data_IF_297476191583
#
_entry.id   IF_297476191583
#
_cell.length_a   1.000
_cell.length_b   1.000
_cell.length_c   1.000
_cell.angle_alpha   90.00
_cell.angle_beta   90.00
_cell.angle_gamma   90.00
#
_symmetry.space_group_name_H-M   'P 1'
#
loop_
_entity.id
_entity.type
_entity.pdbx_description
1 polymer ?
#
# COMPACT_ATOMS: atom_id res chain seq x y z
N UNK A 1 11.31 -67.55 -11.29
CA UNK A 1 10.85 -66.08 -11.90
C UNK A 1 9.93 -65.52 -10.95
N UNK A 2 9.88 -65.08 -9.65
CA UNK A 2 8.53 -64.66 -8.96
C UNK A 2 8.86 -63.78 -7.92
N UNK A 3 9.84 -63.01 -8.05
CA UNK A 3 10.65 -61.80 -6.94
C UNK A 3 11.09 -60.36 -7.59
N UNK A 4 10.45 -59.97 -9.14
CA UNK A 4 10.97 -59.03 -9.76
C UNK A 4 9.47 -58.20 -9.77
N UNK A 5 8.33 -58.48 -9.48
CA UNK A 5 7.34 -57.69 -10.04
C UNK A 5 6.78 -56.79 -8.79
N UNK A 6 7.77 -57.02 -7.44
CA UNK A 6 7.20 -56.64 -5.60
C UNK A 6 8.01 -55.10 -5.52
N UNK A 7 8.70 -54.85 -6.26
CA UNK A 7 10.02 -53.87 -5.82
C UNK A 7 9.58 -52.72 -6.71
N UNK A 8 8.84 -52.87 -7.89
CA UNK A 8 8.28 -51.91 -8.99
C UNK A 8 7.24 -51.20 -8.34
N UNK A 9 6.61 -51.90 -7.52
CA UNK A 9 5.20 -51.06 -7.16
C UNK A 9 5.64 -50.16 -5.70
N UNK A 10 6.47 -49.78 -5.46
CA UNK A 10 6.56 -48.96 -4.09
C UNK A 10 7.35 -47.81 -4.85
N UNK A 11 8.20 -47.64 -5.92
CA UNK A 11 8.64 -46.27 -6.31
C UNK A 11 7.49 -45.36 -7.47
N UNK A 12 6.53 -45.94 -7.14
CA UNK A 12 5.16 -45.13 -8.30
C UNK A 12 4.70 -43.84 -6.74
N UNK A 13 4.90 -44.59 -5.51
CA UNK A 13 3.86 -43.84 -4.70
C UNK A 13 4.52 -42.51 -3.81
N UNK A 14 5.82 -42.28 -4.29
CA UNK A 14 6.52 -41.60 -4.06
C UNK A 14 6.49 -39.93 -4.58
N UNK A 15 5.71 -40.32 -5.98
CA UNK A 15 6.28 -38.96 -6.24
C UNK A 15 4.73 -38.75 -6.56
N UNK A 16 4.05 -39.09 -5.80
CA UNK A 16 2.83 -37.93 -6.03
C UNK A 16 2.35 -37.09 -4.47
N UNK A 17 3.45 -37.08 -3.75
CA UNK A 17 3.43 -36.48 -2.58
C UNK A 17 4.14 -35.08 -2.41
N UNK A 18 4.70 -35.09 -3.54
CA UNK A 18 5.69 -33.66 -4.09
C UNK A 18 4.83 -32.43 -4.96
N UNK A 19 3.83 -32.18 -4.15
CA UNK A 19 3.97 -30.62 -4.66
C UNK A 19 2.33 -30.07 -4.01
N UNK A 20 2.21 -30.42 -2.64
CA UNK A 20 1.54 -29.27 -2.16
C UNK A 20 2.06 -28.35 -2.29
N UNK A 21 2.10 -27.27 -3.27
CA UNK A 21 2.48 -25.64 -3.08
C UNK A 21 1.47 -25.20 -2.53
N UNK A 22 1.66 -24.43 -1.00
CA UNK A 22 1.05 -24.23 -0.46
C UNK A 22 1.19 -22.70 -0.63
N UNK A 23 0.23 -22.36 -1.80
CA UNK A 23 0.00 -21.09 -2.48
C UNK A 23 -0.34 -20.03 -0.85
N UNK A 24 0.88 -19.52 -0.90
CA UNK A 24 -0.08 -18.64 0.60
C UNK A 24 -1.36 -17.90 0.03
N UNK A 25 -2.09 -17.77 0.47
CA UNK A 25 -3.41 -17.16 -0.03
C UNK A 25 -3.56 -16.22 1.08
N UNK A 26 -2.59 -15.43 1.08
CA UNK A 26 -2.73 -13.66 1.32
C UNK A 26 -4.26 -13.70 1.69
N UNK A 27 -5.07 -14.04 2.66
CA UNK A 27 -6.51 -13.63 2.74
C UNK A 27 -6.59 -11.93 2.74
N UNK A 28 -7.05 -11.72 1.98
CA UNK A 28 -7.08 -10.07 1.70
C UNK A 28 -7.37 -9.68 2.73
N UNK A 29 -7.85 -8.76 3.76
CA UNK A 29 -7.88 -8.36 4.80
C UNK A 29 -8.38 -7.26 4.69
N UNK A 30 -9.82 -6.99 5.07
CA UNK A 30 -10.92 -5.88 4.98
C UNK A 30 -9.37 -4.44 4.74
N UNK A 31 -10.14 -3.31 3.84
CA UNK A 31 -9.10 -2.29 3.96
C UNK A 31 -9.83 -1.35 5.36
N UNK A 32 -8.79 -0.96 6.08
CA UNK A 32 -9.02 0.02 6.75
C UNK A 32 -8.23 1.34 7.31
N UNK A 33 -7.53 1.40 6.20
CA UNK A 33 -6.86 2.70 5.88
C UNK A 33 -6.47 3.05 4.17
N UNK A 34 -6.91 4.07 3.62
CA UNK A 34 -6.71 4.78 2.28
C UNK A 34 -5.32 6.09 2.33
N UNK A 35 -4.71 5.85 2.12
CA UNK A 35 -3.59 6.90 2.00
C UNK A 35 -3.69 7.37 0.36
N UNK A 36 -3.94 8.54 0.42
CA UNK A 36 -3.92 9.42 -1.02
C UNK A 36 -2.88 10.54 -1.04
N UNK A 37 -1.96 10.18 -2.09
CA UNK A 37 -1.01 11.23 -2.61
C UNK A 37 -1.63 11.59 -3.92
N UNK A 38 -2.44 13.23 -3.72
CA UNK A 38 -3.15 13.77 -4.87
C UNK A 38 -1.82 14.60 -5.47
N UNK A 39 -1.61 15.20 -6.68
CA UNK A 39 -0.79 15.94 -7.51
C UNK A 39 -1.44 16.31 -8.73
N UNK A 40 -1.00 17.55 -9.21
CA UNK A 40 -1.18 17.94 -10.35
C UNK A 40 -0.13 17.53 -11.51
N UNK A 41 -0.36 17.73 -12.99
CA UNK A 41 0.57 17.22 -14.24
C UNK A 41 1.84 18.26 -13.63
N UNK A 42 2.19 19.13 -13.66
CA UNK A 42 3.27 19.60 -12.77
C UNK A 42 3.45 19.78 -11.67
N UNK A 43 4.44 18.82 -11.49
CA UNK A 43 5.09 19.04 -9.99
C UNK A 43 6.08 19.68 -9.42
N UNK A 44 6.28 20.76 -8.28
CA UNK A 44 7.18 20.71 -8.25
C UNK A 44 8.41 20.42 -7.13
N UNK A 45 9.84 20.45 -7.18
CA UNK A 45 10.24 19.77 -6.39
C UNK A 45 9.80 18.67 -5.36
N UNK A 46 9.05 20.00 -4.06
CA UNK A 46 8.18 19.61 -2.90
C UNK A 46 7.18 18.66 -3.06
N UNK A 47 6.93 18.53 -4.36
CA UNK A 47 5.61 17.79 -4.03
C UNK A 47 5.87 15.46 -4.66
N UNK A 48 6.87 16.03 -4.94
CA UNK A 48 8.25 15.30 -6.09
C UNK A 48 8.73 14.51 -4.74
N UNK A 49 8.92 15.49 -3.77
CA UNK A 49 9.69 14.87 -2.17
C UNK A 49 8.59 14.51 -1.45
N UNK A 50 7.36 14.67 -1.00
CA UNK A 50 6.58 14.20 -0.28
C UNK A 50 5.87 12.59 -1.28
N UNK A 51 5.43 12.70 -2.17
CA UNK A 51 4.93 11.55 -3.24
C UNK A 51 6.28 10.52 -3.01
N UNK A 52 7.58 10.80 -3.12
CA UNK A 52 8.64 9.26 -2.73
C UNK A 52 8.76 9.40 -1.21
N UNK A 53 8.68 10.27 -0.39
CA UNK A 53 8.51 9.49 0.70
C UNK A 53 7.68 9.38 1.51
N UNK A 54 6.51 9.44 0.95
CA UNK A 54 5.19 9.03 1.04
C UNK A 54 5.41 7.41 0.79
N UNK A 55 5.78 7.07 -0.56
CA UNK A 55 5.39 5.87 -1.47
C UNK A 55 6.56 4.80 -0.25
N UNK A 56 7.65 5.65 -0.27
CA UNK A 56 9.06 4.91 0.70
C UNK A 56 8.75 4.22 2.16
N UNK A 57 8.06 5.21 3.08
CA UNK A 57 7.31 4.60 4.54
C UNK A 57 6.32 3.97 4.04
N UNK A 58 5.69 3.38 3.25
CA UNK A 58 4.47 2.59 3.00
C UNK A 58 5.44 1.66 2.65
N UNK A 59 5.75 1.39 1.50
CA UNK A 59 6.63 0.55 0.93
C UNK A 59 7.54 -0.67 2.37
N UNK A 60 8.32 0.77 2.68
CA UNK A 60 9.12 -0.17 3.60
C UNK A 60 8.36 -0.36 5.05
N UNK A 61 7.61 0.31 6.05
CA UNK A 61 7.06 -0.02 7.18
C UNK A 61 5.60 -0.55 6.94
N UNK A 62 5.25 -0.80 6.06
CA UNK A 62 3.79 -1.38 5.79
C UNK A 62 3.10 -2.15 4.96
N UNK A 63 4.11 -2.65 4.25
CA UNK A 63 4.61 -3.88 3.12
C UNK A 63 3.56 -5.11 2.95
N UNK A 64 3.57 -5.53 4.53
CA UNK A 64 2.55 -6.28 5.04
C UNK A 64 0.95 -6.05 5.02
N UNK A 65 0.88 -4.78 4.74
CA UNK A 65 -0.86 -4.32 5.16
C UNK A 65 -0.95 -3.47 3.54
N UNK A 66 -0.20 -3.44 3.17
CA UNK A 66 -0.30 -3.00 1.36
C UNK A 66 -0.48 -4.67 0.88
N UNK A 67 0.27 -5.33 0.96
CA UNK A 67 -0.30 -6.76 0.35
C UNK A 67 -1.27 -7.45 0.66
N UNK A 68 -1.87 -6.86 2.27
CA UNK A 68 -2.95 -7.77 2.52
C UNK A 68 -4.09 -6.65 2.13
N UNK A 69 -3.56 -5.87 1.86
CA UNK A 69 -5.34 -4.73 1.27
C UNK A 69 -5.64 -3.81 2.38
N UNK A 70 -5.18 -4.07 3.71
CA UNK A 70 -5.26 -3.61 4.97
C UNK A 70 -5.06 -1.79 4.69
N UNK A 71 -4.06 -1.51 4.33
CA UNK A 71 -3.39 0.06 3.65
C UNK A 71 -4.18 -0.24 2.45
N UNK A 72 -4.10 0.72 1.74
CA UNK A 72 -4.74 0.75 0.09
C UNK A 72 -3.59 2.56 -0.26
N UNK A 73 -2.54 2.37 -1.23
CA UNK A 73 -2.01 3.68 -1.13
C UNK A 73 -2.66 4.14 -2.66
N UNK A 74 -3.07 5.57 -2.94
CA UNK A 74 -3.35 5.88 -4.24
C UNK A 74 -2.64 7.41 -4.54
N UNK A 75 -2.40 6.66 -5.77
CA UNK A 75 -1.21 8.63 -6.38
C UNK A 75 -2.18 8.61 -7.37
N UNK A 76 -3.05 9.93 -6.81
CA UNK A 76 -4.00 10.76 -8.21
C UNK A 76 -3.64 12.13 -8.80
N UNK A 77 -3.64 11.80 -10.12
CA UNK A 77 -3.57 12.91 -10.94
C UNK A 77 -4.71 13.61 -10.73
N UNK A 78 -4.84 14.61 -10.35
CA UNK A 78 -6.02 15.66 -10.70
C UNK A 78 -6.52 16.45 -11.42
N UNK A 79 -5.63 16.47 -12.74
CA UNK A 79 -5.74 16.99 -13.70
C UNK A 79 -6.76 15.90 -14.80
N UNK A 80 -6.73 14.84 -14.46
CA UNK A 80 -6.89 13.80 -15.15
C UNK A 80 -8.76 13.85 -15.06
N UNK A 81 -9.26 13.52 -16.13
CA UNK A 81 -10.88 13.91 -16.09
C UNK A 81 -11.63 12.45 -15.29
N UNK A 82 -11.10 11.48 -15.35
CA UNK A 82 -11.47 10.42 -15.05
C UNK A 82 -11.29 10.53 -13.62
N UNK A 83 -10.42 11.57 -12.79
CA UNK A 83 -10.32 11.68 -11.26
C UNK A 83 -11.29 13.21 -11.22
N UNK A 84 -11.78 13.46 -11.63
CA UNK A 84 -12.99 14.82 -11.48
C UNK A 84 -13.83 14.34 -9.95
N UNK A 85 -14.42 13.38 -10.24
CA UNK A 85 -15.23 12.98 -9.35
C UNK A 85 -14.83 12.68 -8.03
N UNK A 86 -13.28 12.46 -8.32
CA UNK A 86 -12.51 11.98 -6.90
C UNK A 86 -12.32 13.81 -6.22
N UNK A 87 -11.47 14.44 -7.00
CA UNK A 87 -11.84 16.25 -7.00
C UNK A 87 -12.60 16.97 -5.94
N UNK A 88 -14.28 16.24 -6.81
CA UNK A 88 -14.95 17.36 -5.95
C UNK A 88 -15.66 16.61 -4.47
N UNK A 89 -15.20 15.58 -4.48
CA UNK A 89 -15.67 14.62 -3.51
C UNK A 89 -14.75 15.02 -2.09
N UNK A 90 -13.19 15.06 -2.57
CA UNK A 90 -12.08 15.35 -1.52
C UNK A 90 -11.67 17.04 -1.76
N UNK A 91 -12.33 17.85 -2.29
CA UNK A 91 -12.32 19.13 -2.41
C UNK A 91 -10.98 19.44 -2.74
N UNK A 92 -10.33 18.56 -3.33
CA UNK A 92 -8.45 18.75 -3.81
C UNK A 92 -8.34 19.58 -5.03
N UNK A 93 -7.38 20.62 -4.79
CA UNK A 93 -7.01 21.43 -6.03
C UNK A 93 -5.44 21.27 -6.06
N UNK A 94 -4.79 20.54 -5.71
CA UNK A 94 -3.21 20.51 -5.60
C UNK A 94 -2.45 19.51 -4.86
N UNK A 95 -1.10 19.88 -5.12
CA UNK A 95 -0.84 18.54 -4.38
C UNK A 95 -1.07 18.07 -2.89
N UNK A 96 -1.53 17.07 -2.67
CA UNK A 96 -1.83 17.10 -1.16
C UNK A 96 -1.18 15.61 -0.22
N UNK A 97 -1.16 15.37 0.52
CA UNK A 97 -0.99 13.96 1.33
C UNK A 97 -2.32 13.61 2.62
N UNK A 98 -3.29 12.98 2.34
CA UNK A 98 -3.97 12.91 3.64
C UNK A 98 -4.53 11.34 3.70
N UNK A 99 -5.10 10.60 5.11
CA UNK A 99 -4.97 9.64 5.22
C UNK A 99 -6.79 9.65 5.41
N UNK A 100 -7.31 8.45 4.53
CA UNK A 100 -8.79 8.07 5.23
C UNK A 100 -9.13 6.95 5.89
N UNK A 101 -9.99 6.90 7.19
CA UNK A 101 -10.32 6.26 7.94
C UNK A 101 -11.41 4.96 6.68
N UNK A 102 -11.49 4.02 7.39
CA UNK A 102 -12.26 2.94 6.46
C UNK A 102 -14.08 3.24 6.77
N UNK A 103 -14.99 3.82 5.79
CA UNK A 103 -16.17 4.48 6.83
C UNK A 103 -16.33 6.10 6.88
N UNK A 104 -15.08 6.55 7.03
CA UNK A 104 -15.04 8.16 6.45
C UNK A 104 -15.24 8.65 5.20
N UNK A 105 -15.96 9.88 5.23
CA UNK A 105 -15.90 10.38 4.16
C UNK A 105 -15.16 11.55 3.55
N UNK A 106 -14.41 11.96 4.49
CA UNK A 106 -13.47 13.14 4.67
C UNK A 106 -12.23 12.42 5.32
N UNK A 107 -10.61 13.15 5.04
CA UNK A 107 -9.39 13.04 5.26
C UNK A 107 -9.45 12.90 7.08
N UNK A 108 -9.33 12.12 7.55
CA UNK A 108 -9.05 11.38 8.75
C UNK A 108 -7.48 12.61 9.56
N UNK A 109 -6.66 12.55 8.40
CA UNK A 109 -5.44 13.15 8.74
C UNK A 109 -5.14 13.66 7.42
N UNK A 110 -4.65 15.17 7.52
CA UNK A 110 -4.15 15.68 6.61
C UNK A 110 -2.67 15.94 6.91
N UNK A 111 -1.94 15.60 6.09
CA UNK A 111 -0.40 15.40 6.31
C UNK A 111 0.22 16.14 5.24
N UNK A 112 -0.49 17.15 4.46
CA UNK A 112 0.15 17.99 3.41
C UNK A 112 0.95 19.07 4.25
N UNK A 113 0.57 20.02 4.94
CA UNK A 113 1.13 20.78 5.37
C UNK A 113 2.66 20.34 6.20
N UNK A 114 2.96 19.05 6.97
CA UNK A 114 3.65 18.98 7.23
C UNK A 114 4.87 17.74 6.18
N UNK A 115 4.55 17.66 4.98
CA UNK A 115 4.42 17.39 3.97
C UNK A 115 5.77 18.06 3.02
N UNK A 116 5.08 19.31 3.13
CA UNK A 116 5.74 20.37 2.35
C UNK A 116 6.65 20.98 3.49
N UNK A 117 6.94 21.26 4.65
CA UNK A 117 7.29 21.32 5.40
C UNK A 117 9.18 20.65 5.91
N UNK A 118 8.47 19.49 5.58
CA UNK A 118 9.46 18.53 6.01
C UNK A 118 10.12 17.38 5.06
N UNK A 119 9.54 16.93 3.58
CA UNK A 119 9.80 15.67 3.26
C UNK A 119 10.90 16.39 2.50
N UNK A 120 11.01 17.01 2.04
CA UNK A 120 12.50 17.51 1.51
C UNK A 120 13.79 18.10 2.17
N UNK A 121 13.73 18.69 2.84
CA UNK A 121 14.90 19.34 4.36
C UNK A 121 14.66 18.06 5.21
N UNK A 122 14.05 17.49 5.52
CA UNK A 122 13.89 17.15 7.10
C UNK A 122 13.11 15.66 6.97
N UNK A 123 13.10 14.36 5.55
CA UNK A 123 12.86 13.61 5.15
C UNK A 123 12.33 12.39 6.25
N UNK A 124 13.62 12.17 7.71
CA UNK A 124 13.52 11.17 8.51
C UNK A 124 12.40 11.74 8.94
N UNK A 125 12.94 12.85 9.98
CA UNK A 125 11.38 13.54 10.51
C UNK A 125 9.87 13.35 9.76
N UNK A 126 9.64 13.85 8.67
CA UNK A 126 8.68 13.61 7.86
C UNK A 126 7.99 11.78 7.86
N UNK A 127 8.83 10.75 7.12
CA UNK A 127 8.60 9.94 7.17
C UNK A 127 8.19 8.97 8.96
N UNK A 128 9.14 9.62 9.92
CA UNK A 128 8.40 9.02 11.39
C UNK A 128 6.78 9.51 11.58
N UNK A 129 6.68 10.99 11.66
CA UNK A 129 5.29 11.65 11.73
C UNK A 129 4.22 10.82 10.53
N UNK A 130 4.80 10.80 9.79
CA UNK A 130 3.91 9.82 8.32
C UNK A 130 3.20 8.26 8.94
N UNK A 131 4.62 7.63 9.37
CA UNK A 131 4.31 6.47 10.31
C UNK A 131 3.37 6.01 11.54
N UNK A 132 3.70 7.42 12.30
CA UNK A 132 3.26 7.88 13.90
C UNK A 132 1.43 7.85 13.13
N UNK A 133 1.05 8.82 12.55
CA UNK A 133 -0.49 8.80 11.96
C UNK A 133 -0.52 7.18 11.58
N UNK A 134 -0.08 6.66 10.41
CA UNK A 134 -0.49 5.31 9.96
C UNK A 134 -0.52 4.66 11.14
N UNK A 135 -0.18 4.23 12.21
CA UNK A 135 -0.07 2.87 12.95
C UNK A 135 -1.14 3.51 14.20
N UNK A 136 -1.58 5.15 14.68
CA UNK A 136 -2.78 5.64 15.08
C UNK A 136 -4.26 5.19 14.81
N UNK A 137 -4.03 5.17 13.41
CA UNK A 137 -4.96 4.80 12.78
C UNK A 137 -5.62 3.37 12.21
N UNK A 138 -4.58 2.45 12.39
CA UNK A 138 -4.98 1.11 12.54
C UNK A 138 -4.78 0.53 14.03
N UNK A 139 -4.35 1.42 14.31
CA UNK A 139 -4.91 0.46 16.35
C UNK A 139 -6.61 1.02 15.78
#
# INVERSE_FOLDING_TARGET
MKKLTVILSTLLFVLLMGNQQLSAQSESKETKLDVYYTHTTNRCAGCKAIEKEAIATINESYAGQLKSGEIKLHIVNIDLKENAAFVDQYKVWGSSLFLVKKGDTKPTVDMTKPGFAKARTKPAEFRAELSEQISLLLK
#
